data_IF_023639389505
#
_entry.id   IF_023639389505
#
_cell.length_a   1.000
_cell.length_b   1.000
_cell.length_c   1.000
_cell.angle_alpha   90.00
_cell.angle_beta   90.00
_cell.angle_gamma   90.00
#
_symmetry.space_group_name_H-M   'P 1'
#
loop_
_entity.id
_entity.type
_entity.pdbx_description
1 polymer ?
#
# COMPACT_ATOMS: atom_id res chain seq x y z
N UNK A 1 -18.39 30.48 11.26
CA UNK A 1 -17.96 30.46 11.31
C UNK A 1 -17.48 29.46 10.48
N UNK A 2 -17.33 29.25 10.26
CA UNK A 2 -16.95 28.50 9.14
C UNK A 2 -15.52 27.64 8.99
N UNK A 3 -14.99 28.21 9.93
CA UNK A 3 -13.33 27.54 10.20
C UNK A 3 -13.52 26.15 10.38
N UNK A 4 -15.07 25.52 11.04
CA UNK A 4 -15.06 24.24 11.50
C UNK A 4 -14.78 23.67 10.53
N UNK A 5 -15.34 23.52 9.11
CA UNK A 5 -15.39 22.44 8.26
C UNK A 5 -13.78 22.47 7.69
N UNK A 6 -12.69 23.48 8.33
CA UNK A 6 -11.46 22.83 7.95
C UNK A 6 -11.27 22.00 8.65
N UNK A 7 -11.38 22.48 9.88
CA UNK A 7 -10.25 21.57 11.00
C UNK A 7 -11.62 20.30 11.00
N UNK A 8 -12.67 19.92 10.60
CA UNK A 8 -13.43 18.31 10.35
C UNK A 8 -12.34 18.03 9.03
N UNK A 9 -12.31 18.67 7.58
CA UNK A 9 -11.32 18.60 6.61
C UNK A 9 -9.85 18.06 7.24
N UNK A 10 -9.50 18.71 8.15
CA UNK A 10 -8.13 17.98 8.39
C UNK A 10 -8.27 16.91 9.07
N UNK A 11 -9.13 16.21 9.43
CA UNK A 11 -9.51 15.21 10.43
C UNK A 11 -9.78 14.26 9.41
N UNK A 12 -10.43 14.54 8.68
CA UNK A 12 -10.68 13.84 7.71
C UNK A 12 -9.50 13.27 6.69
N UNK A 13 -8.98 13.92 6.82
CA UNK A 13 -7.48 13.82 5.89
C UNK A 13 -6.93 12.72 6.68
N UNK A 14 -6.47 12.97 8.01
CA UNK A 14 -5.74 12.40 9.14
C UNK A 14 -5.81 10.93 9.20
N UNK A 15 -6.72 10.70 9.09
CA UNK A 15 -7.53 9.39 9.48
C UNK A 15 -7.59 9.19 8.24
N UNK A 16 -7.38 9.65 7.20
CA UNK A 16 -7.70 8.88 5.04
C UNK A 16 -6.22 7.99 5.14
N UNK A 17 -4.83 9.44 5.72
CA UNK A 17 -3.63 8.63 5.82
C UNK A 17 -3.33 7.74 6.50
N UNK A 18 -3.73 7.27 7.85
CA UNK A 18 -3.40 6.68 8.63
C UNK A 18 -4.03 5.31 8.23
N UNK A 19 -5.69 5.23 7.57
CA UNK A 19 -5.65 4.31 7.11
C UNK A 19 -4.78 3.23 6.03
N UNK A 20 -4.48 4.36 5.08
CA UNK A 20 -3.64 4.49 4.27
C UNK A 20 -2.19 3.83 4.16
N UNK A 21 -1.58 4.27 5.19
CA UNK A 21 -0.48 3.81 5.98
C UNK A 21 -0.60 2.69 6.13
N UNK A 22 -1.74 2.20 6.84
CA UNK A 22 -2.00 1.06 7.57
C UNK A 22 -2.14 -0.43 6.20
N UNK A 23 -2.79 0.34 5.25
CA UNK A 23 -2.99 -0.74 4.41
C UNK A 23 -1.59 -0.84 3.67
N UNK A 24 -0.81 -0.05 3.38
CA UNK A 24 0.49 -0.01 3.21
C UNK A 24 0.80 -1.09 3.63
N UNK A 25 1.43 -1.25 4.96
CA UNK A 25 2.45 -2.14 5.59
C UNK A 25 1.22 -3.66 5.37
N UNK A 26 0.08 -3.64 5.85
CA UNK A 26 -0.30 -4.86 5.65
C UNK A 26 -0.33 -5.68 4.36
N UNK A 27 -0.43 -4.58 3.11
CA UNK A 27 0.13 -5.49 1.73
C UNK A 27 1.38 -5.94 1.76
N UNK A 28 2.65 -4.90 2.41
CA UNK A 28 3.91 -5.10 2.17
C UNK A 28 4.07 -6.67 2.90
N UNK A 29 3.64 -6.88 4.07
CA UNK A 29 3.81 -8.12 5.08
C UNK A 29 2.90 -8.68 4.70
N UNK A 30 1.38 -8.85 3.68
CA UNK A 30 1.17 -10.32 3.34
C UNK A 30 2.24 -10.62 2.30
N UNK A 31 2.69 -9.85 1.32
CA UNK A 31 4.14 -9.92 0.61
C UNK A 31 4.91 -11.18 1.08
N UNK A 32 5.24 -10.51 2.45
CA UNK A 32 6.49 -11.46 3.15
C UNK A 32 5.97 -12.58 3.53
N UNK A 33 4.76 -12.70 4.14
CA UNK A 33 4.50 -13.81 4.10
C UNK A 33 4.17 -15.28 3.10
N UNK A 34 4.05 -14.68 1.79
CA UNK A 34 3.99 -15.55 1.16
C UNK A 34 5.40 -15.83 -0.02
N UNK A 35 6.39 -15.32 0.65
CA UNK A 35 7.48 -15.44 0.23
C UNK A 35 8.61 -14.39 -0.48
N UNK A 36 7.95 -13.26 -0.15
CA UNK A 36 8.37 -11.97 -0.34
C UNK A 36 8.18 -11.63 -2.24
N UNK A 37 7.63 -12.63 -2.71
CA UNK A 37 7.39 -12.10 -4.46
C UNK A 37 5.85 -12.79 -4.88
N UNK A 38 4.80 -12.17 -5.34
CA UNK A 38 3.77 -12.17 -5.60
C UNK A 38 3.09 -11.81 -7.15
N UNK A 39 2.26 -12.38 -8.08
CA UNK A 39 1.86 -11.85 -9.02
C UNK A 39 1.64 -10.67 -8.90
N UNK A 40 1.15 -9.08 -9.27
CA UNK A 40 0.31 -8.05 -9.00
C UNK A 40 -1.10 -8.23 -8.77
N UNK A 41 -1.86 -9.17 -9.62
CA UNK A 41 -3.49 -9.53 -9.79
C UNK A 41 -3.45 -9.77 -7.94
N UNK A 42 -2.32 -10.97 -7.48
CA UNK A 42 -3.18 -11.39 -6.07
C UNK A 42 -3.05 -10.45 -5.09
N UNK A 43 -1.85 -9.58 -5.23
CA UNK A 43 -1.82 -8.11 -4.32
C UNK A 43 -2.62 -7.18 -4.39
N UNK A 44 -3.09 -7.09 -5.51
CA UNK A 44 -4.46 -6.61 -6.02
C UNK A 44 -5.97 -6.83 -5.13
N UNK A 45 -5.37 -8.34 -5.40
CA UNK A 45 -7.23 -8.84 -4.59
C UNK A 45 -7.37 -8.72 -3.27
N UNK A 46 -5.32 -9.34 -2.71
CA UNK A 46 -5.89 -9.15 -1.05
C UNK A 46 -6.04 -7.31 -1.04
N UNK A 47 -5.80 -6.15 -1.59
CA UNK A 47 -6.08 -5.14 -1.30
C UNK A 47 -7.27 -4.69 -0.90
N UNK A 48 -8.04 -5.74 -2.26
CA UNK A 48 -9.48 -5.02 -2.42
C UNK A 48 -10.06 -6.09 -1.23
N UNK A 49 -9.95 -7.26 -1.16
CA UNK A 49 -10.75 -7.62 -0.26
C UNK A 49 -10.30 -7.39 1.72
N UNK A 50 -8.94 -7.35 1.69
CA UNK A 50 -8.63 -7.04 3.10
C UNK A 50 -9.09 -5.53 3.55
N UNK A 51 -8.26 -4.81 2.62
CA UNK A 51 -8.49 -2.95 2.95
C UNK A 51 -9.55 -2.03 2.03
N UNK A 52 -10.57 -2.87 1.11
CA UNK A 52 -11.49 -2.42 0.39
C UNK A 52 -10.67 -1.37 -0.78
N UNK A 53 -9.37 -1.69 -0.89
CA UNK A 53 -8.60 -0.67 -2.33
C UNK A 53 -9.36 -0.82 -3.40
N UNK A 54 -9.73 -0.14 -3.98
CA UNK A 54 -10.02 -0.06 -5.53
C UNK A 54 -8.57 -0.08 -6.78
N UNK A 55 -8.93 -0.35 -7.97
CA UNK A 55 -8.10 0.22 -8.58
C UNK A 55 -6.85 1.10 -8.98
N UNK A 56 -7.43 2.32 -8.96
CA UNK A 56 -6.86 3.49 -8.66
C UNK A 56 -5.47 3.85 -7.20
N UNK A 57 -6.33 3.38 -5.87
CA UNK A 57 -5.88 3.10 -4.98
C UNK A 57 -4.82 2.06 -5.04
N UNK A 58 -4.69 1.32 -5.51
CA UNK A 58 -3.85 -0.06 -5.65
C UNK A 58 -2.77 0.50 -6.38
N UNK A 59 -3.21 1.01 -7.57
CA UNK A 59 -2.56 1.61 -8.65
C UNK A 59 -1.12 2.67 -8.26
N UNK A 60 -1.64 3.31 -6.94
CA UNK A 60 -1.12 4.58 -6.74
C UNK A 60 -0.48 4.08 -5.53
N UNK A 61 -0.69 3.28 -4.72
CA UNK A 61 -0.07 2.38 -3.31
C UNK A 61 1.37 1.64 -4.09
N UNK A 62 0.91 1.28 -5.23
CA UNK A 62 2.07 0.62 -6.15
C UNK A 62 3.27 1.35 -6.39
N UNK A 63 2.77 2.50 -6.74
CA UNK A 63 3.67 3.54 -7.90
C UNK A 63 4.57 3.77 -6.54
N UNK A 64 3.70 4.30 -4.94
CA UNK A 64 4.20 4.67 -3.83
C UNK A 64 5.71 3.56 -3.60
N UNK A 65 5.10 2.19 -3.49
CA UNK A 65 6.02 0.97 -3.00
C UNK A 65 7.15 1.09 -4.23
N UNK A 66 7.20 1.23 -5.05
CA UNK A 66 8.17 1.57 -5.83
C UNK A 66 8.95 2.75 -6.42
N UNK A 67 8.49 3.99 -5.89
CA UNK A 67 9.13 5.05 -5.82
C UNK A 67 10.20 5.23 -4.26
N UNK A 68 9.68 4.31 -3.41
CA UNK A 68 10.16 4.56 -2.31
C UNK A 68 11.41 3.38 -2.25
N UNK A 69 11.87 2.37 -3.24
CA UNK A 69 11.99 1.33 -3.04
C UNK A 69 12.04 0.24 -2.38
N UNK A 70 10.85 0.24 -1.80
CA UNK A 70 10.24 -0.92 -0.77
C UNK A 70 10.28 -2.71 -1.49
N UNK A 71 9.73 -1.99 -3.10
CA UNK A 71 9.50 -3.53 -3.80
C UNK A 71 9.38 -2.98 -5.28
N UNK A 72 10.19 -4.22 -5.73
CA UNK A 72 10.56 -4.12 -7.20
C UNK A 72 9.30 -4.73 -7.92
N UNK A 73 8.89 -4.29 -9.37
CA UNK A 73 8.12 -4.81 -10.36
C UNK A 73 9.05 -5.06 -11.49
N UNK A 74 8.44 -6.26 -12.02
CA UNK A 74 8.92 -6.60 -13.22
C UNK A 74 7.72 -6.84 -13.84
N UNK A 75 7.79 -6.23 -14.97
CA UNK A 75 6.66 -6.27 -15.61
C UNK A 75 6.59 -6.84 -16.63
N UNK A 76 7.50 -7.99 -17.01
CA UNK A 76 7.83 -9.13 -18.07
C UNK A 76 6.91 -10.16 -17.39
N UNK A 77 6.64 -10.26 -16.28
CA UNK A 77 6.11 -11.42 -15.61
C UNK A 77 5.08 -10.79 -14.61
N UNK A 78 4.71 -9.77 -14.45
CA UNK A 78 3.74 -8.77 -13.72
C UNK A 78 3.97 -9.24 -12.03
N UNK A 79 5.36 -9.14 -11.57
CA UNK A 79 5.72 -9.88 -10.19
C UNK A 79 6.10 -8.72 -9.67
N UNK A 80 5.49 -8.45 -8.01
CA UNK A 80 6.14 -7.59 -7.46
C UNK A 80 6.80 -8.28 -6.27
N UNK A 81 8.40 -8.01 -5.99
CA UNK A 81 9.10 -8.42 -5.39
C UNK A 81 9.44 -7.75 -4.09
N UNK A 82 9.49 -7.92 -3.03
CA UNK A 82 9.93 -7.03 -1.69
C UNK A 82 11.54 -7.19 -1.86
N UNK A 83 11.64 -5.57 -1.56
CA UNK A 83 13.06 -5.33 -1.25
C UNK A 83 13.82 -5.47 -0.19
N UNK A 84 14.75 -5.46 0.30
CA UNK A 84 15.60 -5.37 1.65
C UNK A 84 14.92 -4.13 1.98
N UNK A 85 14.69 -2.82 1.70
CA UNK A 85 14.38 -2.20 2.34
C UNK A 85 12.40 -2.03 2.99
N UNK A 86 11.95 -3.01 2.12
CA UNK A 86 10.70 -3.65 1.74
C UNK A 86 10.43 -3.82 3.85
N UNK A 87 11.50 -5.42 3.58
CA UNK A 87 10.86 -6.52 5.04
C UNK A 87 11.57 -5.47 5.64
N UNK A 88 12.71 -3.87 5.92
CA UNK A 88 12.93 -3.32 6.75
C UNK A 88 11.65 -2.63 7.42
N UNK A 89 11.30 -2.27 6.30
CA UNK A 89 9.65 -1.23 6.84
C UNK A 89 8.77 -2.27 7.22
N UNK A 90 8.58 -3.42 7.09
CA UNK A 90 7.47 -4.23 7.69
C UNK A 90 8.06 -4.83 9.13
N UNK A 91 8.99 -4.97 9.53
CA UNK A 91 9.18 -5.38 10.84
C UNK A 91 9.02 -4.30 11.47
N UNK A 92 9.03 -3.18 11.59
CA UNK A 92 9.05 -1.85 12.55
C UNK A 92 7.61 -2.30 13.03
#
# INVERSE_FOLDING_TARGET
MPEQPSASDKSKEDKQREFFERARKGVLKFLLEKGGSLPLDELHDYSMQKFFIQHQGFSRMMETFVNQKLVDFDFASNTATLTEAGRNFVKD
#
